data_IF_411172516912
#
_entry.id   IF_411172516912
#
_cell.length_a   1.000
_cell.length_b   1.000
_cell.length_c   1.000
_cell.angle_alpha   90.00
_cell.angle_beta   90.00
_cell.angle_gamma   90.00
#
_symmetry.space_group_name_H-M   'P 1'
#
loop_
_entity.id
_entity.type
_entity.pdbx_description
1 polymer ?
#
# COMPACT_ATOMS: atom_id res chain seq x y z
N UNK A 1 6.91 -9.69 30.85
CA UNK A 1 7.22 -9.65 29.30
C UNK A 1 8.15 -9.07 28.63
N UNK A 2 9.10 -8.85 28.18
CA UNK A 2 10.17 -8.69 27.71
C UNK A 2 9.53 -7.73 26.29
N UNK A 3 9.53 -6.48 25.98
CA UNK A 3 8.91 -5.95 24.90
C UNK A 3 10.45 -6.22 23.75
N UNK A 4 10.00 -6.51 22.93
CA UNK A 4 11.06 -6.04 22.11
C UNK A 4 10.98 -5.18 21.23
N UNK A 5 11.48 -4.24 21.84
CA UNK A 5 11.89 -3.36 20.77
C UNK A 5 12.88 -3.35 19.80
N UNK A 6 12.41 -3.96 18.60
CA UNK A 6 13.26 -3.71 17.36
C UNK A 6 14.27 -2.40 17.00
N UNK A 7 14.91 -2.07 17.97
CA UNK A 7 16.16 -1.20 17.63
C UNK A 7 15.92 -1.30 15.62
N UNK A 8 16.24 -0.13 14.89
CA UNK A 8 16.31 -0.62 13.48
C UNK A 8 17.72 -0.51 13.18
N UNK A 9 18.14 -1.60 13.17
CA UNK A 9 19.40 -2.47 12.71
C UNK A 9 18.98 -3.13 11.22
N UNK A 10 19.78 -2.02 10.36
CA UNK A 10 19.54 -2.20 9.04
C UNK A 10 19.46 -2.84 8.47
N UNK A 11 20.36 -4.32 8.12
CA UNK A 11 20.57 -5.71 7.90
C UNK A 11 19.56 -6.93 8.28
N UNK A 12 18.87 -6.56 9.18
CA UNK A 12 17.41 -7.40 9.67
C UNK A 12 15.89 -7.22 8.73
N UNK A 13 15.87 -5.78 8.41
CA UNK A 13 14.76 -5.00 7.88
C UNK A 13 14.67 -5.20 6.10
N UNK A 14 15.71 -5.16 5.62
CA UNK A 14 16.16 -5.21 3.98
C UNK A 14 15.58 -6.90 3.90
N UNK A 15 16.67 -7.72 4.93
CA UNK A 15 16.70 -9.33 5.12
C UNK A 15 15.15 -10.08 4.72
N UNK A 16 14.32 -9.33 5.94
CA UNK A 16 13.07 -9.42 6.03
C UNK A 16 12.11 -9.31 4.94
N UNK A 17 12.10 -8.31 4.24
CA UNK A 17 11.44 -8.13 3.05
C UNK A 17 11.90 -8.95 1.99
N UNK A 18 13.27 -8.91 1.80
CA UNK A 18 13.99 -9.77 0.74
C UNK A 18 13.56 -11.09 0.96
N UNK A 19 13.26 -11.51 1.75
CA UNK A 19 13.03 -13.00 2.06
C UNK A 19 11.36 -13.25 2.19
N UNK A 20 10.48 -12.84 2.73
CA UNK A 20 9.07 -12.63 3.25
C UNK A 20 8.49 -11.68 2.38
N UNK A 21 8.57 -10.90 1.67
CA UNK A 21 7.98 -10.10 0.87
C UNK A 21 7.42 -8.67 1.44
N UNK A 22 7.46 -8.69 2.96
CA UNK A 22 7.30 -8.15 3.69
C UNK A 22 8.08 -7.66 4.57
N UNK A 23 7.73 -6.42 5.72
CA UNK A 23 8.25 -6.10 6.68
C UNK A 23 7.61 -5.11 7.25
N UNK A 24 7.69 -5.64 8.98
CA UNK A 24 6.64 -3.99 9.55
C UNK A 24 7.84 -2.94 10.16
N UNK A 25 7.80 -1.82 9.96
CA UNK A 25 8.10 -1.02 11.06
C UNK A 25 7.09 -0.24 11.56
N UNK A 26 7.48 -0.78 13.03
CA UNK A 26 7.00 0.00 14.11
C UNK A 26 6.62 1.17 14.91
N UNK A 27 5.87 2.15 15.24
CA UNK A 27 5.53 3.40 15.69
C UNK A 27 6.81 4.74 15.11
N UNK A 28 6.60 4.11 13.40
CA UNK A 28 7.48 4.78 12.63
C UNK A 28 6.79 6.42 12.61
N UNK A 29 5.67 6.75 13.29
CA UNK A 29 5.16 7.99 13.47
C UNK A 29 4.35 7.68 15.17
N UNK A 30 4.63 8.99 15.20
CA UNK A 30 3.73 9.31 16.83
C UNK A 30 2.24 10.15 16.15
N UNK A 31 1.33 10.40 17.29
CA UNK A 31 0.20 10.42 16.83
C UNK A 31 0.05 12.29 16.66
N UNK A 32 0.90 13.13 16.45
CA UNK A 32 0.92 14.55 16.54
C UNK A 32 2.12 14.55 15.11
N UNK A 33 2.43 13.65 14.39
CA UNK A 33 2.63 13.50 13.06
C UNK A 33 2.07 13.09 12.45
N UNK A 34 0.78 12.05 12.61
CA UNK A 34 -0.21 11.90 12.07
C UNK A 34 -1.42 12.22 11.99
N UNK A 35 -1.52 12.83 13.14
CA UNK A 35 -2.68 14.15 13.05
C UNK A 35 -3.14 14.92 11.93
N UNK A 36 -2.24 15.56 11.29
CA UNK A 36 -2.70 16.30 9.88
C UNK A 36 -3.45 15.14 8.75
N UNK A 37 -2.07 13.98 8.49
CA UNK A 37 -2.16 13.01 7.54
C UNK A 37 -3.93 12.32 7.88
N UNK A 38 -3.84 12.31 8.87
CA UNK A 38 -5.25 11.63 9.45
C UNK A 38 -6.46 12.36 8.86
N UNK A 39 -6.48 13.66 9.62
CA UNK A 39 -7.62 14.63 9.44
C UNK A 39 -7.83 14.75 7.94
N UNK A 40 -6.53 14.76 7.00
CA UNK A 40 -6.92 14.91 5.72
C UNK A 40 -7.70 13.70 4.80
N UNK A 41 -6.99 12.63 5.12
CA UNK A 41 -7.50 11.50 4.77
C UNK A 41 -8.77 10.98 5.28
N UNK A 42 -9.34 11.22 6.28
CA UNK A 42 -10.75 11.24 6.82
C UNK A 42 -11.72 12.47 5.86
N UNK A 43 -11.12 13.61 5.27
CA UNK A 43 -11.90 14.32 5.02
C UNK A 43 -11.95 13.60 3.38
N UNK A 44 -10.81 13.57 2.59
CA UNK A 44 -11.18 12.74 1.56
C UNK A 44 -11.75 11.46 1.63
N UNK A 45 -11.90 10.60 2.65
CA UNK A 45 -12.77 9.55 2.53
C UNK A 45 -14.56 9.79 2.44
N UNK A 46 -14.58 11.03 3.58
CA UNK A 46 -15.55 11.08 3.80
C UNK A 46 -16.34 11.79 2.49
N UNK A 47 -16.06 13.03 1.56
CA UNK A 47 -16.23 13.32 0.33
C UNK A 47 -16.02 11.83 -0.52
N UNK A 48 -15.22 10.86 -0.90
CA UNK A 48 -15.19 9.93 -1.65
C UNK A 48 -16.24 9.01 -1.28
N UNK A 49 -16.90 9.04 -0.10
CA UNK A 49 -18.08 8.44 0.36
C UNK A 49 -19.20 8.52 -0.45
N UNK A 50 -19.75 9.92 -0.52
CA UNK A 50 -20.94 11.00 -0.91
C UNK A 50 -20.42 10.66 -2.52
N UNK A 51 -20.08 10.66 -2.78
CA UNK A 51 -19.45 10.79 -4.42
C UNK A 51 -19.78 9.68 -5.12
N UNK A 52 -19.30 8.60 -4.06
CA UNK A 52 -19.22 6.93 -5.07
C UNK A 52 -20.27 6.08 -3.68
N UNK A 53 -21.34 6.45 -3.57
CA UNK A 53 -21.95 6.08 -2.21
C UNK A 53 -22.57 4.51 -3.21
N UNK A 54 -22.94 3.75 -3.75
CA UNK A 54 -23.09 3.12 -4.90
C UNK A 54 -21.85 1.72 -4.56
N UNK A 55 -20.43 2.28 -4.90
CA UNK A 55 -19.59 1.13 -4.95
C UNK A 55 -19.27 1.55 -3.39
N UNK A 56 -19.35 2.28 -2.70
CA UNK A 56 -19.16 1.96 -1.22
C UNK A 56 -20.05 0.60 -0.83
N UNK A 57 -21.20 0.97 -1.01
CA UNK A 57 -22.71 0.35 -0.17
C UNK A 57 -22.35 -1.29 -1.04
N UNK A 58 -22.00 -1.48 -2.18
CA UNK A 58 -21.69 -2.35 -2.92
C UNK A 58 -20.45 -3.15 -2.46
N UNK A 59 -19.84 -2.70 -1.08
CA UNK A 59 -18.84 -3.29 -0.81
C UNK A 59 -17.58 -3.10 -1.12
N UNK A 60 -16.98 -1.80 -1.20
CA UNK A 60 -15.77 -1.34 -1.91
C UNK A 60 -14.62 -1.36 -0.46
N UNK A 61 -13.82 -1.35 -0.10
CA UNK A 61 -12.43 -1.31 0.79
C UNK A 61 -11.36 -0.71 0.31
N UNK A 62 -11.60 -0.01 -0.02
CA UNK A 62 -10.40 0.76 -0.74
C UNK A 62 -10.81 2.40 -1.80
N UNK A 63 -10.70 3.35 -1.43
CA UNK A 63 -10.65 4.27 -2.69
C UNK A 63 -8.86 4.80 -2.74
N UNK A 64 -9.19 5.34 -4.42
CA UNK A 64 -7.60 5.55 -5.18
C UNK A 64 -7.16 6.83 -5.35
N UNK A 65 -6.05 7.49 -5.98
CA UNK A 65 -5.80 8.69 -5.97
C UNK A 65 -5.85 9.92 -4.97
N UNK A 66 -5.81 10.03 -3.98
CA UNK A 66 -5.67 10.58 -2.68
C UNK A 66 -5.32 12.13 -2.96
N UNK A 67 -4.18 11.68 -3.46
CA UNK A 67 -3.16 12.92 -4.03
C UNK A 67 -3.39 13.92 -5.60
N UNK A 68 -4.64 12.44 -6.62
CA UNK A 68 -5.13 13.37 -7.86
C UNK A 68 -5.93 15.35 -7.62
N UNK A 69 -5.47 15.95 -8.36
CA UNK A 69 -5.80 17.21 -8.57
C UNK A 69 -7.24 17.15 -8.65
N UNK A 70 -7.79 18.17 -7.42
CA UNK A 70 -9.79 17.86 -7.09
C UNK A 70 -9.79 16.71 -6.69
N UNK A 71 -8.71 15.83 -5.49
CA UNK A 71 -9.45 15.12 -4.41
C UNK A 71 -9.07 15.79 -3.28
N UNK A 72 -8.73 16.84 -3.42
CA UNK A 72 -8.04 17.69 -2.08
C UNK A 72 -7.49 19.21 -2.42
N UNK A 73 -8.05 19.85 -1.71
CA UNK A 73 -7.54 21.45 -1.57
C UNK A 73 -5.84 21.61 -1.79
N UNK A 74 -5.25 21.89 -2.44
CA UNK A 74 -4.22 22.51 -2.79
C UNK A 74 -3.24 22.39 -1.29
N UNK A 75 -3.50 23.14 -0.14
CA UNK A 75 -2.94 23.03 0.84
C UNK A 75 -2.29 21.69 1.49
N UNK A 76 -3.73 20.72 1.31
CA UNK A 76 -4.19 19.63 2.20
C UNK A 76 -3.12 18.40 0.97
N UNK A 77 -3.04 18.65 -0.39
CA UNK A 77 -2.39 18.22 -1.22
C UNK A 77 -0.70 18.25 -0.97
N UNK A 78 -0.46 19.37 -0.61
CA UNK A 78 1.09 19.96 -0.14
C UNK A 78 1.45 19.21 1.31
N UNK A 79 0.74 19.37 1.83
CA UNK A 79 0.51 18.59 3.31
C UNK A 79 0.82 16.97 3.28
N UNK A 80 0.47 16.45 2.47
CA UNK A 80 0.15 14.78 2.07
C UNK A 80 1.40 14.64 1.26
N UNK A 81 1.66 15.53 0.12
CA UNK A 81 2.84 15.54 -0.52
C UNK A 81 4.08 15.15 0.71
N UNK A 82 4.28 16.63 1.55
CA UNK A 82 5.18 16.80 2.98
C UNK A 82 5.59 15.70 3.82
N UNK A 83 4.10 15.03 4.15
CA UNK A 83 4.09 13.80 4.54
C UNK A 83 4.92 12.51 3.93
N UNK A 84 4.58 12.54 3.12
CA UNK A 84 5.18 11.26 1.77
C UNK A 84 6.71 11.10 1.47
N UNK A 85 7.41 12.77 1.40
CA UNK A 85 8.71 13.01 1.11
C UNK A 85 9.02 13.25 2.87
N UNK A 86 8.26 12.52 3.54
CA UNK A 86 9.12 13.01 5.08
C UNK A 86 10.37 12.12 5.09
N UNK A 87 11.32 12.59 6.29
CA UNK A 87 12.89 11.77 6.11
C UNK A 87 12.24 10.22 6.90
N UNK A 88 11.32 10.08 7.36
CA UNK A 88 10.65 9.06 7.84
C UNK A 88 10.31 7.78 7.18
N UNK A 89 9.62 8.49 5.83
CA UNK A 89 9.34 7.54 4.88
C UNK A 89 10.25 7.24 3.73
N UNK A 90 11.40 8.55 4.07
CA UNK A 90 12.38 8.36 2.79
C UNK A 90 13.73 7.54 2.90
N UNK A 91 13.99 7.75 4.17
CA UNK A 91 15.19 6.52 5.25
C UNK A 91 14.37 5.28 4.89
N UNK A 92 13.73 4.90 4.94
CA UNK A 92 12.54 3.63 4.86
C UNK A 92 12.33 2.80 2.87
N UNK A 93 12.52 3.95 2.08
CA UNK A 93 12.46 3.59 0.98
C UNK A 93 13.75 3.46 0.19
N UNK A 94 14.48 4.21 0.66
CA UNK A 94 16.08 4.32 0.41
C UNK A 94 16.48 3.04 0.87
N UNK A 95 16.37 2.49 1.98
CA UNK A 95 16.50 1.48 2.22
C UNK A 95 15.97 -0.15 1.26
N UNK A 96 14.86 -0.17 1.51
CA UNK A 96 13.79 -1.42 1.38
C UNK A 96 14.08 -1.14 -0.65
N UNK A 97 13.93 0.15 -1.20
CA UNK A 97 14.13 0.33 -2.91
C UNK A 97 14.83 0.79 -3.30
N UNK A 98 15.64 1.27 -2.76
CA UNK A 98 16.95 2.51 -3.56
C UNK A 98 16.43 3.58 -3.97
N UNK A 99 17.01 4.20 -4.32
CA UNK A 99 17.17 6.09 -4.90
C UNK A 99 16.06 5.77 -6.54
N UNK A 100 16.18 4.92 -6.59
CA UNK A 100 15.07 4.41 -8.09
C UNK A 100 13.78 4.59 -7.83
N UNK A 101 13.24 4.01 -6.36
CA UNK A 101 12.00 4.59 -6.10
C UNK A 101 10.66 5.50 -7.15
N UNK A 102 9.83 4.98 -7.20
CA UNK A 102 9.40 5.85 -8.37
C UNK A 102 7.98 5.85 -7.68
N UNK A 103 7.03 7.20 -7.28
CA UNK A 103 5.84 6.89 -6.88
C UNK A 103 4.90 7.08 -7.89
N UNK A 104 3.59 6.16 -7.49
CA UNK A 104 2.58 5.91 -8.80
C UNK A 104 1.34 6.69 -8.38
N UNK A 105 0.91 6.63 -6.68
CA UNK A 105 -0.39 7.08 -6.49
C UNK A 105 -0.44 7.13 -4.98
N UNK A 106 -1.74 7.33 -4.72
CA UNK A 106 -1.96 6.94 -2.98
C UNK A 106 -3.45 6.53 -2.65
N UNK A 107 -3.46 5.50 -1.69
CA UNK A 107 -5.02 4.73 -1.50
C UNK A 107 -5.30 4.99 -0.03
N UNK A 108 -6.52 4.63 0.06
CA UNK A 108 -6.44 4.95 1.57
C UNK A 108 -7.68 3.41 1.53
N UNK A 109 -7.57 2.35 2.45
CA UNK A 109 -8.15 1.49 3.09
C UNK A 109 -8.73 1.42 4.21
N UNK A 110 -10.50 1.06 4.13
CA UNK A 110 -11.21 1.30 5.08
C UNK A 110 -12.23 -0.27 5.12
N UNK A 111 -12.85 -0.34 6.01
CA UNK A 111 -14.03 -1.19 6.71
C UNK A 111 -14.85 -1.07 5.72
N UNK A 112 -15.53 -2.28 4.84
CA UNK A 112 -16.32 -2.25 4.28
C UNK A 112 -17.90 -1.63 4.31
N UNK A 113 -18.58 -1.34 3.89
CA UNK A 113 -20.09 -0.80 4.31
C UNK A 113 -20.59 -2.06 4.94
N UNK A 114 -20.92 -2.85 4.53
CA UNK A 114 -21.42 -4.58 4.78
C UNK A 114 -20.24 -5.10 6.02
N UNK A 115 -20.56 -5.28 7.12
CA UNK A 115 -19.96 -5.98 8.16
C UNK A 115 -19.66 -7.47 8.53
N UNK A 116 -20.84 -7.95 7.56
CA UNK A 116 -20.57 -9.42 7.24
C UNK A 116 -19.74 -9.79 6.05
N UNK A 117 -19.44 -8.52 5.34
CA UNK A 117 -18.46 -8.69 4.00
C UNK A 117 -17.21 -9.57 4.64
N UNK A 118 -16.97 -10.61 3.78
CA UNK A 118 -15.78 -11.64 3.88
C UNK A 118 -14.47 -10.94 3.57
N UNK A 119 -13.27 -10.99 4.12
CA UNK A 119 -12.07 -10.97 3.52
C UNK A 119 -11.40 -11.94 2.21
N UNK A 120 -10.94 -11.18 0.98
CA UNK A 120 -10.86 -11.82 0.07
C UNK A 120 -8.83 -11.99 -0.31
N UNK A 121 -8.70 -13.06 -0.81
CA UNK A 121 -7.23 -13.49 -0.99
C UNK A 121 -7.19 -12.65 -2.60
N UNK A 122 -6.00 -11.97 -2.46
CA UNK A 122 -5.59 -11.99 -3.93
C UNK A 122 -3.95 -11.65 -4.53
N UNK A 123 -3.68 -11.37 -5.47
CA UNK A 123 -2.54 -10.49 -5.91
C UNK A 123 -3.04 -9.31 -6.78
N UNK A 124 -2.17 -8.31 -6.20
CA UNK A 124 -2.77 -6.95 -7.14
C UNK A 124 -2.84 -7.19 -8.43
N UNK A 125 -1.74 -7.62 -8.88
CA UNK A 125 -1.77 -7.67 -10.68
C UNK A 125 -3.07 -8.74 -11.32
N UNK A 126 -3.63 -9.89 -9.85
CA UNK A 126 -4.82 -10.39 -10.66
C UNK A 126 -5.91 -9.47 -11.39
N UNK A 127 -6.13 -8.16 -10.85
CA UNK A 127 -7.13 -7.59 -11.63
C UNK A 127 -6.87 -6.83 -13.22
N UNK A 128 -5.69 -6.92 -13.84
CA UNK A 128 -5.47 -6.26 -14.62
C UNK A 128 -4.52 -7.17 -16.15
N UNK A 129 -3.97 -8.17 -15.01
CA UNK A 129 -3.05 -9.27 -15.84
C UNK A 129 -3.76 -10.27 -15.84
N UNK A 130 -3.82 -11.38 -16.85
CA UNK A 130 -3.48 -12.77 -17.12
C UNK A 130 -2.89 -13.54 -16.44
N UNK A 131 -3.31 -14.80 -16.13
CA UNK A 131 -1.91 -15.47 -15.08
C UNK A 131 -0.90 -15.83 -15.76
N UNK A 132 -1.03 -15.95 -17.17
CA UNK A 132 1.03 -15.62 -17.44
C UNK A 132 0.88 -14.81 -17.01
N UNK A 133 0.93 -13.33 -17.20
CA UNK A 133 1.46 -12.13 -16.83
C UNK A 133 1.85 -11.84 -15.80
N UNK A 134 0.81 -12.48 -14.93
CA UNK A 134 1.15 -12.32 -12.99
C UNK A 134 2.55 -13.42 -12.76
N UNK A 135 2.45 -14.76 -13.59
CA UNK A 135 3.73 -15.29 -13.54
C UNK A 135 5.31 -14.49 -14.30
N UNK A 136 4.81 -14.38 -14.62
CA UNK A 136 6.03 -13.15 -15.21
C UNK A 136 6.28 -11.93 -14.34
N UNK A 137 4.96 -11.69 -14.32
CA UNK A 137 5.75 -10.43 -13.25
C UNK A 137 6.03 -10.50 -11.78
N UNK A 138 6.24 -11.42 -11.78
CA UNK A 138 7.31 -12.34 -10.51
C UNK A 138 8.44 -12.04 -10.32
N UNK A 139 9.05 -12.07 -11.91
CA UNK A 139 10.78 -11.91 -12.34
C UNK A 139 10.85 -10.52 -12.77
N UNK A 140 9.73 -9.53 -12.59
CA UNK A 140 10.09 -8.54 -13.18
C UNK A 140 10.14 -7.18 -12.08
N UNK A 141 9.99 -5.95 -12.43
CA UNK A 141 9.96 -4.79 -11.65
C UNK A 141 9.48 -5.26 -10.84
N UNK A 142 8.85 -4.62 -8.88
CA UNK A 142 8.03 -4.52 -8.31
C UNK A 142 7.67 -3.41 -8.06
N UNK A 143 6.10 -3.27 -7.70
CA UNK A 143 5.29 -2.29 -7.12
C UNK A 143 4.79 -2.87 -5.47
N UNK A 144 5.68 -1.77 -4.38
CA UNK A 144 5.46 -2.04 -3.44
C UNK A 144 4.30 -0.86 -2.54
N UNK A 145 4.04 -1.31 -1.69
CA UNK A 145 2.84 -0.62 -0.81
C UNK A 145 3.39 -0.49 0.40
N UNK A 146 3.48 0.93 0.88
CA UNK A 146 3.13 1.32 1.88
C UNK A 146 2.48 2.01 2.66
N UNK A 147 2.16 0.76 3.34
CA UNK A 147 0.84 1.22 4.29
C UNK A 147 0.92 1.39 5.84
N UNK A 148 0.46 2.63 5.70
CA UNK A 148 0.78 3.62 7.21
C UNK A 148 -0.81 3.59 7.78
N UNK A 149 -0.81 2.83 8.70
CA UNK A 149 -1.97 2.69 9.95
C UNK A 149 -2.38 4.15 10.73
N UNK A 150 -3.46 4.61 9.94
CA UNK A 150 -3.68 5.76 10.77
C UNK A 150 -5.02 5.51 12.09
N UNK A 151 -4.81 4.17 12.41
CA UNK A 151 -5.75 3.77 13.04
C UNK A 151 -5.39 2.75 13.72
N UNK A 152 -5.59 2.19 15.00
CA UNK A 152 -5.47 0.70 14.99
C UNK A 152 -6.07 -0.21 14.36
N UNK A 153 -5.44 -1.47 13.68
CA UNK A 153 -6.02 -2.03 12.59
C UNK A 153 -5.63 -3.35 13.01
N UNK A 154 -6.79 -4.31 12.24
CA UNK A 154 -6.25 -6.02 12.39
C UNK A 154 -5.32 -6.56 11.66
N UNK A 155 -5.26 -5.46 10.59
CA UNK A 155 -3.92 -5.56 9.61
C UNK A 155 -4.46 -6.02 8.42
N UNK A 156 -3.66 -6.94 7.97
CA UNK A 156 -3.27 -7.59 6.60
C UNK A 156 -2.84 -9.20 7.14
N UNK A 157 -3.29 -10.22 6.28
CA UNK A 157 -3.12 -11.45 6.13
C UNK A 157 -2.30 -12.06 4.90
N UNK A 158 -0.95 -12.76 5.09
CA UNK A 158 0.24 -12.38 4.08
C UNK A 158 0.75 -13.70 3.58
N UNK A 159 0.92 -14.72 2.37
CA UNK A 159 1.80 -15.95 2.39
C UNK A 159 2.94 -15.22 2.21
N UNK A 160 3.75 -15.79 3.22
CA UNK A 160 5.39 -15.17 3.31
C UNK A 160 6.05 -16.11 1.83
N UNK A 161 7.16 -14.98 1.44
CA UNK A 161 8.16 -15.53 0.17
C UNK A 161 7.04 -15.44 -1.41
N UNK A 162 5.47 -15.58 -1.27
CA UNK A 162 4.93 -15.18 -2.96
C UNK A 162 4.86 -13.80 -3.71
N UNK A 163 5.73 -13.57 -2.95
CA UNK A 163 6.28 -12.11 -3.84
C UNK A 163 7.40 -12.42 -5.09
N UNK A 164 8.30 -13.80 -4.99
CA UNK A 164 8.75 -14.37 -5.32
C UNK A 164 9.15 -16.30 -6.30
N UNK A 165 7.78 -16.42 -5.65
CA UNK A 165 7.11 -17.91 -6.29
C UNK A 165 5.61 -17.85 -7.13
N UNK A 166 5.21 -18.39 -7.60
CA UNK A 166 4.13 -18.50 -8.25
C UNK A 166 3.14 -19.61 -6.99
N UNK A 167 1.54 -19.39 -7.36
CA UNK A 167 1.11 -20.13 -6.40
C UNK A 167 0.94 -21.80 -5.77
N UNK A 168 1.33 -22.41 -4.89
CA UNK A 168 0.52 -23.68 -4.99
C UNK A 168 -0.75 -23.69 -5.47
N UNK A 169 -0.86 -24.97 -5.44
CA UNK A 169 -2.58 -25.24 -6.03
C UNK A 169 -3.60 -24.71 -5.31
N UNK A 170 -3.36 -24.53 -3.66
CA UNK A 170 -4.30 -24.76 -2.69
C UNK A 170 -4.24 -23.18 -3.00
N UNK A 171 -3.08 -22.18 -2.91
CA UNK A 171 -3.26 -20.63 -3.01
C UNK A 171 -3.88 -20.73 -4.35
N UNK A 172 -3.71 -21.36 -5.18
CA UNK A 172 -4.35 -20.66 -6.55
C UNK A 172 -5.93 -21.26 -6.73
N UNK A 173 -6.00 -22.40 -6.11
CA UNK A 173 -7.91 -22.57 -5.84
C UNK A 173 -8.49 -21.89 -4.99
N UNK A 174 -8.00 -21.67 -3.98
CA UNK A 174 -8.59 -20.54 -3.13
C UNK A 174 -8.86 -19.24 -3.30
N UNK A 175 -7.70 -18.83 -3.94
CA UNK A 175 -7.70 -16.77 -4.40
C UNK A 175 -8.50 -16.96 -5.40
N UNK A 176 -8.61 -18.00 -6.48
CA UNK A 176 -9.21 -17.82 -8.01
C UNK A 176 -10.39 -18.42 -7.32
N UNK A 177 -11.00 -18.89 -5.99
CA UNK A 177 -12.28 -19.57 -6.53
C UNK A 177 -12.45 -20.98 -7.21
N UNK A 178 -11.45 -21.54 -7.16
CA UNK A 178 -11.37 -22.46 -8.06
C UNK A 178 -12.38 -24.12 -7.43
N UNK A 179 -12.73 -25.06 -8.17
CA UNK A 179 -13.62 -26.16 -7.79
C UNK A 179 -14.34 -25.92 -6.52
N UNK A 180 -15.24 -24.87 -6.37
CA UNK A 180 -16.02 -24.58 -5.33
C UNK A 180 -15.60 -24.09 -3.95
N UNK A 181 -14.05 -24.04 -4.14
CA UNK A 181 -13.27 -23.14 -3.16
C UNK A 181 -14.03 -21.64 -2.67
N UNK A 182 -13.71 -20.84 -1.63
CA UNK A 182 -13.74 -19.57 -1.66
C UNK A 182 -12.71 -18.94 -1.21
N UNK A 183 -12.56 -17.62 -1.63
CA UNK A 183 -11.21 -16.91 -1.60
C UNK A 183 -10.94 -15.82 -0.12
N UNK A 184 -12.10 -16.79 0.75
CA UNK A 184 -12.13 -15.98 2.32
C UNK A 184 -11.51 -17.23 2.72
N UNK A 185 -11.70 -18.54 2.42
CA UNK A 185 -10.83 -19.54 2.89
C UNK A 185 -9.72 -19.28 3.54
N UNK A 186 -9.62 -20.13 4.72
CA UNK A 186 -8.01 -20.01 5.32
C UNK A 186 -6.91 -20.72 3.77
N UNK A 187 -5.69 -20.51 4.20
CA UNK A 187 -4.78 -20.60 2.97
C UNK A 187 -3.31 -21.26 4.37
N UNK A 188 -3.35 -22.57 4.20
CA UNK A 188 -2.31 -22.76 5.32
C UNK A 188 -0.80 -22.29 5.03
N UNK A 189 -0.41 -22.00 5.92
CA UNK A 189 1.07 -21.14 5.93
C UNK A 189 0.80 -19.32 6.00
N UNK A 190 -0.22 -19.03 5.59
CA UNK A 190 -0.50 -17.62 6.09
C UNK A 190 -0.18 -16.82 7.32
N UNK A 191 0.70 -15.59 7.32
CA UNK A 191 0.49 -14.99 8.53
C UNK A 191 0.12 -13.16 8.71
N UNK A 192 -1.25 -13.30 10.08
CA UNK A 192 -1.63 -12.63 10.12
C UNK A 192 -0.37 -11.04 10.92
N UNK A 193 -0.65 -9.89 10.42
CA UNK A 193 0.08 -8.83 10.73
C UNK A 193 -1.13 -7.90 11.33
N UNK A 194 -0.81 -7.58 12.29
CA UNK A 194 -1.81 -6.56 13.56
C UNK A 194 -1.23 -5.31 13.10
N UNK A 195 -1.45 -4.30 12.94
CA UNK A 195 -1.00 -3.19 13.39
C UNK A 195 -1.61 -1.77 14.30
N UNK A 196 -0.67 -0.75 14.46
CA UNK A 196 -1.20 -0.23 15.44
C UNK A 196 -1.19 1.10 14.85
N UNK A 197 -1.64 2.43 15.38
CA UNK A 197 -1.70 3.68 14.65
C UNK A 197 -0.33 3.85 14.63
N UNK A 198 0.13 4.62 13.40
CA UNK A 198 1.90 4.68 13.61
C UNK A 198 2.93 3.93 12.76
N UNK A 199 2.11 2.83 12.70
CA UNK A 199 3.00 1.74 12.21
C UNK A 199 2.77 1.69 10.50
N UNK A 200 4.25 1.40 9.72
CA UNK A 200 3.95 0.99 8.07
C UNK A 200 4.38 -0.18 8.26
N UNK A 201 3.69 -1.23 7.47
CA UNK A 201 3.47 -1.98 6.80
C UNK A 201 4.23 -2.05 5.22
N UNK A 202 5.47 -2.38 4.60
CA UNK A 202 6.00 -2.44 3.43
C UNK A 202 5.86 -3.99 3.19
N UNK A 203 5.10 -3.93 1.93
CA UNK A 203 4.73 -5.12 1.53
C UNK A 203 5.14 -5.16 -0.21
N UNK A 204 5.25 -6.43 -1.30
CA UNK A 204 5.22 -6.51 -2.16
C UNK A 204 3.75 -6.89 -2.73
N UNK A 205 3.51 -5.73 -4.04
CA UNK A 205 1.68 -5.89 -4.51
C UNK A 205 1.38 -6.86 -5.30
N UNK A 206 2.95 -8.40 -5.65
CA UNK A 206 2.98 -9.00 -6.03
C UNK A 206 2.47 -10.46 -5.08
N UNK A 207 2.54 -10.31 -3.65
CA UNK A 207 2.10 -11.18 -2.63
C UNK A 207 0.64 -11.59 -2.57
N UNK A 208 0.66 -12.94 -2.39
CA UNK A 208 -1.05 -13.45 -1.58
C UNK A 208 -1.43 -12.90 -0.39
N UNK A 209 -2.45 -11.80 -0.53
CA UNK A 209 -2.67 -11.20 0.51
C UNK A 209 -3.86 -10.79 0.44
N UNK A 210 -4.66 -10.68 2.08
CA UNK A 210 -5.75 -9.79 2.31
C UNK A 210 -5.73 -9.13 3.26
N UNK A 211 -6.81 -8.10 3.19
CA UNK A 211 -7.01 -7.04 4.39
C UNK A 211 -8.02 -7.78 5.15
N UNK A 212 -7.74 -7.64 6.76
CA UNK A 212 -8.88 -8.26 7.53
C UNK A 212 -9.57 -6.86 7.83
N UNK A 213 -11.14 -6.98 8.10
CA UNK A 213 -12.10 -6.48 8.48
C UNK A 213 -12.40 -5.92 10.02
N UNK A 214 -12.30 -4.63 10.26
CA UNK A 214 -12.63 -4.83 11.69
C UNK A 214 -11.76 -3.66 12.43
N UNK A 215 -11.95 -2.75 13.83
CA UNK A 215 -11.49 -1.82 14.50
C UNK A 215 -12.03 -0.67 13.60
N UNK A 216 -13.00 -0.51 12.84
CA UNK A 216 -12.75 1.11 12.11
C UNK A 216 -11.49 1.14 11.27
N UNK A 217 -11.01 0.30 10.62
CA UNK A 217 -9.76 0.07 9.84
C UNK A 217 -9.68 1.51 9.14
N UNK A 218 -8.82 2.06 9.22
CA UNK A 218 -8.82 2.86 8.18
C UNK A 218 -6.62 3.11 8.12
N UNK A 219 -6.41 3.38 7.15
CA UNK A 219 -5.11 3.22 6.55
C UNK A 219 -4.72 3.79 4.91
N UNK A 220 -3.13 4.43 5.05
CA UNK A 220 -2.92 5.29 3.77
C UNK A 220 -1.94 4.52 3.35
N UNK A 221 -2.18 4.09 2.00
CA UNK A 221 -1.22 3.16 1.41
C UNK A 221 -0.60 4.05 0.02
N UNK A 222 0.75 4.36 0.41
CA UNK A 222 1.58 5.09 -1.03
C UNK A 222 2.35 3.94 -1.49
N UNK A 223 1.63 4.20 -2.87
CA UNK A 223 2.03 2.62 -3.98
C UNK A 223 3.21 3.74 -4.86
N UNK A 224 4.43 2.71 -4.50
CA UNK A 224 6.02 2.63 -5.23
C UNK A 224 5.52 1.81 -6.27
N UNK A 225 6.63 2.32 -7.19
CA UNK A 225 7.19 0.88 -8.06
C UNK A 225 8.89 1.46 -8.36
N UNK A 226 8.93 0.16 -8.43
CA UNK A 226 10.75 0.34 -9.73
C UNK A 226 10.75 1.02 -10.11
N UNK A 227 11.69 1.78 -10.78
CA UNK A 227 11.90 2.97 -11.84
C UNK A 227 11.61 2.16 -13.71
N UNK A 228 10.97 1.28 -14.24
CA UNK A 228 10.31 0.70 -15.42
C UNK A 228 9.68 1.13 -15.99
N UNK A 229 9.91 1.54 -17.42
CA UNK A 229 8.76 1.95 -18.21
C UNK A 229 7.83 0.88 -18.40
N UNK A 230 7.71 -0.61 -18.07
CA UNK A 230 6.14 -1.13 -17.90
C UNK A 230 5.36 -0.56 -17.21
N UNK A 231 5.81 0.25 -15.88
CA UNK A 231 4.67 1.35 -15.26
C UNK A 231 4.42 2.21 -15.53
N UNK A 232 4.89 2.89 -16.73
CA UNK A 232 4.59 4.27 -17.32
C UNK A 232 2.75 4.90 -16.88
N UNK A 233 2.04 3.69 -17.41
CA UNK A 233 1.11 3.51 -17.71
C UNK A 233 -0.08 3.55 -16.35
N UNK A 234 0.81 3.32 -15.37
CA UNK A 234 0.02 3.21 -13.60
C UNK A 234 -0.09 4.26 -13.69
N UNK A 235 0.55 5.14 -14.03
CA UNK A 235 1.46 6.87 -13.06
C UNK A 235 0.12 7.65 -13.87
N UNK A 236 -0.91 7.64 -13.39
CA UNK A 236 -2.05 8.12 -13.63
C UNK A 236 -2.20 10.42 -13.84
N UNK A 237 -2.20 11.00 -14.84
CA UNK A 237 -2.33 12.49 -14.68
C UNK A 237 -3.17 13.21 -13.31
N UNK A 238 -2.07 14.18 -13.06
CA UNK A 238 -2.26 14.83 -11.73
C UNK A 238 -2.11 14.33 -10.40
N UNK A 239 -1.73 12.70 -10.56
CA UNK A 239 -1.43 12.74 -8.82
C UNK A 239 0.17 13.05 -8.26
N UNK A 240 0.62 13.50 -8.94
CA UNK A 240 2.00 14.13 -8.57
C UNK A 240 2.16 15.41 -7.92
N UNK A 241 2.51 16.35 -7.55
CA UNK A 241 3.21 17.67 -6.96
C UNK A 241 2.89 18.68 -8.04
N UNK A 242 2.72 19.60 -7.74
CA UNK A 242 3.43 20.61 -9.15
C UNK A 242 4.28 21.02 -8.87
N UNK A 243 5.06 21.60 -9.50
CA UNK A 243 6.47 22.48 -9.42
C UNK A 243 6.43 23.12 -8.31
N UNK A 244 5.44 24.04 -8.03
CA UNK A 244 5.51 24.63 -6.78
C UNK A 244 5.30 24.05 -5.69
N UNK A 245 4.76 22.92 -5.10
CA UNK A 245 4.80 21.90 -4.32
C UNK A 245 6.08 20.97 -4.35
N UNK A 246 6.87 20.57 -5.34
CA UNK A 246 8.31 19.63 -5.36
C UNK A 246 9.13 21.05 -4.54
N UNK A 247 8.97 22.12 -5.03
CA UNK A 247 10.15 23.06 -4.52
C UNK A 247 9.77 23.59 -2.60
N UNK A 248 8.70 22.90 -2.18
CA UNK A 248 8.77 23.03 -0.98
C UNK A 248 8.47 21.26 0.32
N UNK A 249 9.11 20.45 -0.78
CA UNK A 249 9.43 19.11 -0.32
C UNK A 249 10.59 18.55 0.26
N UNK A 250 10.88 18.24 1.24
CA UNK A 250 12.07 17.83 1.85
C UNK A 250 12.90 17.14 1.12
N UNK A 251 12.61 15.50 0.76
CA UNK A 251 12.87 15.14 -0.24
C UNK A 251 12.12 14.60 -1.43
N UNK A 252 12.08 14.99 -2.73
CA UNK A 252 11.23 14.77 -3.70
C UNK A 252 11.64 13.57 -4.56
N UNK A 253 12.39 13.11 -4.62
CA UNK A 253 13.44 12.42 -5.21
C UNK A 253 12.33 11.29 -5.91
N UNK A 254 11.33 10.57 -5.18
CA UNK A 254 10.68 9.16 -6.07
C UNK A 254 9.15 10.63 -6.71
N UNK A 255 9.18 11.40 -6.35
CA UNK A 255 8.58 12.66 -7.68
C UNK A 255 9.05 12.75 -8.98
N UNK A 256 9.88 13.24 -8.45
CA UNK A 256 11.36 13.18 -9.87
C UNK A 256 11.49 12.27 -10.54
N UNK A 257 11.86 11.41 -9.99
CA UNK A 257 11.61 9.68 -10.73
C UNK A 257 10.39 9.79 -11.45
N UNK A 258 9.08 9.48 -11.20
CA UNK A 258 7.72 9.84 -11.59
C UNK A 258 7.82 10.70 -12.73
N UNK A 259 8.23 11.62 -12.87
CA UNK A 259 8.52 13.04 -13.59
C UNK A 259 9.34 12.29 -14.96
N UNK A 260 10.38 11.60 -14.47
CA UNK A 260 10.86 10.77 -15.51
C UNK A 260 10.29 9.88 -16.39
N UNK A 261 9.55 9.11 -15.70
CA UNK A 261 9.14 7.81 -16.17
C UNK A 261 8.16 8.05 -16.56
N UNK A 262 7.16 9.34 -16.61
CA UNK A 262 6.16 9.46 -17.67
C UNK A 262 6.98 10.28 -18.70
N UNK A 263 7.85 11.07 -18.92
CA UNK A 263 8.85 11.92 -19.90
C UNK A 263 9.01 10.91 -21.01
N UNK A 264 9.69 9.71 -20.73
CA UNK A 264 10.42 8.70 -21.30
C UNK A 264 9.90 7.80 -22.48
#
# INVERSE_FOLDING_TARGET
MAILELNFESSCVINDFNTNGFVVVKAAFNEAELASVKDIALQFHENWKLKNKSIYEQGAVNSAYLTKEGALTDPARLAMFQFISSNTVSDIILKLIGPTATFMNTQLFFDPCNPNQSNYWHRDPQYHLSLSEQKSALLGPQVVHFRVALKDEPGIELVPQTHKRWDTDEELTIRLEQHGRKNHEKIDGALQVGLSAGDILVFCANMIHRGIYGLDRFALDILLCESDPIFKGYITDGVLPSECMMQKLVNPFIFSNAYQCILE
#
